data_IF_199546860417
#
_entry.id   IF_199546860417
#
_cell.length_a   1.000
_cell.length_b   1.000
_cell.length_c   1.000
_cell.angle_alpha   90.00
_cell.angle_beta   90.00
_cell.angle_gamma   90.00
#
_symmetry.space_group_name_H-M   'P 1'
#
loop_
_entity.id
_entity.type
_entity.pdbx_description
1 polymer ?
#
# COMPACT_ATOMS: atom_id res chain seq x y z
N UNK A 1 11.86 19.79 18.00
CA UNK A 1 12.23 18.06 18.01
C UNK A 1 11.64 17.91 16.67
N UNK A 2 12.51 17.18 15.89
CA UNK A 2 12.28 16.71 14.28
C UNK A 2 10.98 15.93 14.20
N UNK A 3 10.31 16.22 13.79
CA UNK A 3 9.26 15.67 13.20
C UNK A 3 9.58 14.39 12.35
N UNK A 4 8.80 12.88 12.42
CA UNK A 4 9.31 11.75 11.93
C UNK A 4 7.92 11.80 10.43
N UNK A 5 8.55 11.07 9.36
CA UNK A 5 7.92 10.81 8.10
C UNK A 5 7.70 8.96 8.02
N UNK A 6 6.85 8.20 8.72
CA UNK A 6 6.75 6.95 8.31
C UNK A 6 6.50 6.43 6.82
N UNK A 7 7.33 5.95 5.94
CA UNK A 7 6.57 5.67 4.71
C UNK A 7 6.75 4.31 4.27
N UNK A 8 5.61 4.15 3.79
CA UNK A 8 5.30 2.49 3.42
C UNK A 8 5.01 2.26 1.84
N UNK A 9 6.13 2.16 1.24
CA UNK A 9 6.17 2.01 -0.42
C UNK A 9 5.67 0.49 -0.66
N UNK A 10 4.97 0.88 -1.63
CA UNK A 10 4.75 -1.00 -2.27
C UNK A 10 4.16 -0.72 -3.62
N UNK A 11 5.12 -1.86 -4.37
CA UNK A 11 4.98 -1.69 -5.79
C UNK A 11 5.22 -3.26 -6.54
N UNK A 12 4.23 -3.32 -7.60
CA UNK A 12 4.02 -4.85 -7.79
C UNK A 12 3.80 -4.78 -9.38
N UNK A 13 5.27 -5.14 -9.84
CA UNK A 13 4.62 -5.36 -11.46
C UNK A 13 4.82 -7.19 -11.40
N UNK A 14 5.12 -7.93 -10.91
CA UNK A 14 5.25 -9.15 -10.52
C UNK A 14 4.41 -9.97 -9.77
N UNK A 15 2.97 -10.16 -10.24
CA UNK A 15 2.11 -11.11 -9.32
C UNK A 15 2.37 -12.69 -9.25
N UNK A 16 1.85 -13.11 -8.12
CA UNK A 16 2.59 -14.66 -7.83
C UNK A 16 1.41 -15.76 -9.36
N UNK A 17 1.84 -16.55 -10.07
CA UNK A 17 1.48 -17.43 -11.09
C UNK A 17 0.23 -18.11 -10.91
N UNK A 18 -0.41 -18.40 -9.18
CA UNK A 18 -1.41 -18.59 -8.83
C UNK A 18 -2.40 -17.16 -8.50
N UNK A 19 -2.03 -15.98 -8.39
CA UNK A 19 -2.35 -14.83 -8.54
C UNK A 19 -4.23 -14.98 -8.82
N UNK A 20 -5.38 -14.33 -8.64
CA UNK A 20 -6.33 -14.61 -9.61
C UNK A 20 -6.69 -13.71 -10.47
N UNK A 21 -6.00 -12.69 -10.63
CA UNK A 21 -5.58 -11.48 -12.10
C UNK A 21 -4.36 -12.04 -12.34
N UNK A 22 -4.46 -12.99 -14.01
CA UNK A 22 -3.53 -13.22 -14.66
C UNK A 22 -3.45 -12.17 -15.36
N UNK A 23 -2.34 -11.05 -15.26
CA UNK A 23 -2.27 -9.63 -15.12
C UNK A 23 -0.36 -9.98 -16.44
N UNK A 24 -0.65 -9.59 -17.45
CA UNK A 24 0.82 -9.27 -18.29
C UNK A 24 1.59 -8.71 -17.25
N UNK A 25 2.78 -8.92 -17.04
CA UNK A 25 3.50 -8.31 -16.59
C UNK A 25 3.59 -6.91 -16.37
N UNK A 26 2.80 -5.74 -16.24
CA UNK A 26 3.81 -4.12 -16.38
C UNK A 26 4.49 -4.33 -15.98
N UNK A 27 5.66 -3.11 -16.74
CA UNK A 27 6.92 -2.94 -16.51
C UNK A 27 6.81 -1.36 -16.06
N UNK A 28 6.90 -1.08 -14.77
CA UNK A 28 7.20 0.09 -14.27
C UNK A 28 6.52 0.43 -13.15
N UNK A 29 6.01 -0.37 -11.97
CA UNK A 29 5.34 0.32 -10.64
C UNK A 29 6.51 -0.18 -10.09
N UNK A 30 8.00 -0.65 -10.22
CA UNK A 30 8.99 -0.56 -9.28
C UNK A 30 9.86 0.55 -8.99
N UNK A 31 9.62 0.94 -10.71
CA UNK A 31 10.31 2.55 -11.11
C UNK A 31 9.35 3.66 -10.26
N UNK A 32 8.14 3.79 -10.22
CA UNK A 32 7.60 4.74 -9.35
C UNK A 32 7.63 4.74 -8.01
N UNK A 33 8.17 3.09 -7.05
CA UNK A 33 8.73 3.31 -6.00
C UNK A 33 10.04 3.85 -5.70
N UNK A 34 11.04 3.81 -6.63
CA UNK A 34 12.14 4.01 -6.68
C UNK A 34 12.21 6.10 -7.03
N UNK A 35 11.31 6.38 -7.67
CA UNK A 35 10.93 7.64 -8.47
C UNK A 35 10.80 8.56 -6.73
N UNK A 36 9.35 8.09 -5.99
CA UNK A 36 9.50 8.56 -4.98
C UNK A 36 9.69 8.11 -3.53
N UNK A 37 10.97 7.05 -3.59
CA UNK A 37 11.80 7.38 -3.03
C UNK A 37 12.98 7.83 -3.21
N UNK A 38 13.64 8.33 -4.09
CA UNK A 38 14.17 9.47 -4.64
C UNK A 38 13.98 10.62 -4.25
N UNK A 39 12.71 11.16 -4.64
CA UNK A 39 11.83 12.62 -4.31
C UNK A 39 11.84 12.90 -3.02
N UNK A 40 11.35 11.97 -2.06
CA UNK A 40 11.24 11.93 -0.64
C UNK A 40 12.59 12.18 0.17
N UNK A 41 13.97 11.45 -0.69
CA UNK A 41 15.24 11.93 -0.13
C UNK A 41 15.84 12.80 -0.71
N UNK A 42 15.81 13.36 -1.33
CA UNK A 42 15.71 14.83 -2.32
C UNK A 42 15.01 16.09 -1.62
N UNK A 43 14.07 15.85 -1.55
CA UNK A 43 13.32 17.45 -1.03
C UNK A 43 12.73 17.27 0.31
N UNK A 44 13.29 16.30 1.65
CA UNK A 44 12.88 16.40 2.60
C UNK A 44 13.96 17.36 3.26
N UNK A 45 13.06 18.01 3.66
CA UNK A 45 13.97 19.04 4.94
C UNK A 45 15.01 18.26 5.68
N UNK A 46 15.75 18.26 5.76
CA UNK A 46 16.49 16.82 6.71
C UNK A 46 16.71 17.93 8.31
N UNK A 47 16.79 18.96 8.41
CA UNK A 47 16.12 19.56 9.33
C UNK A 47 14.80 19.82 10.10
N UNK A 48 13.99 19.60 9.50
CA UNK A 48 12.97 19.43 10.06
C UNK A 48 11.83 18.50 10.07
N UNK A 49 12.67 17.48 9.22
CA UNK A 49 11.80 15.76 9.09
C UNK A 49 13.11 14.64 9.33
N UNK A 50 12.86 13.63 9.64
CA UNK A 50 13.67 13.02 9.79
C UNK A 50 12.91 11.30 9.09
N UNK A 51 12.82 11.17 7.71
CA UNK A 51 12.26 9.83 6.97
C UNK A 51 12.21 8.50 7.48
N UNK A 52 12.10 7.94 7.82
CA UNK A 52 11.75 6.51 8.22
C UNK A 52 11.10 5.44 6.95
N UNK A 53 11.93 4.97 6.15
CA UNK A 53 11.04 3.90 4.83
C UNK A 53 11.02 2.59 4.80
N UNK A 54 9.93 1.91 4.42
CA UNK A 54 9.85 1.13 4.02
C UNK A 54 9.38 0.57 2.74
N UNK A 55 9.72 -0.37 2.06
CA UNK A 55 9.59 -0.65 1.01
C UNK A 55 9.27 -2.36 0.65
N UNK A 56 8.34 -2.30 0.12
CA UNK A 56 7.73 -3.81 0.06
C UNK A 56 7.27 -3.88 -2.32
N UNK A 57 8.29 -4.20 -2.67
CA UNK A 57 8.57 -4.81 -4.32
C UNK A 57 7.98 -6.28 -4.67
N UNK A 58 7.58 -6.55 -5.48
CA UNK A 58 7.38 -7.46 -5.90
C UNK A 58 6.83 -8.88 -5.35
N UNK A 59 7.17 -9.73 -4.88
CA UNK A 59 7.69 -10.57 -4.20
C UNK A 59 7.68 -10.77 -2.20
N UNK A 60 8.08 -9.90 -2.44
CA UNK A 60 7.77 -8.90 -1.04
C UNK A 60 6.46 -8.63 -0.42
N UNK A 61 5.92 -7.62 -1.55
CA UNK A 61 4.59 -7.21 -1.54
C UNK A 61 3.54 -7.95 -1.23
N UNK A 62 3.68 -9.00 -0.38
CA UNK A 62 2.72 -10.49 0.26
C UNK A 62 1.95 -9.27 0.79
N UNK A 63 0.51 -9.91 0.90
CA UNK A 63 -0.93 -9.40 1.57
C UNK A 63 -0.35 -9.20 3.19
N UNK A 64 0.26 -9.89 3.94
CA UNK A 64 0.68 -10.26 5.81
C UNK A 64 1.87 -9.38 5.09
N UNK A 65 2.73 -8.78 4.57
CA UNK A 65 4.02 -7.95 4.69
C UNK A 65 3.44 -6.66 4.76
N UNK A 66 2.44 -6.00 3.52
CA UNK A 66 1.88 -4.73 3.46
C UNK A 66 1.07 -4.46 4.85
N UNK A 67 0.32 -5.39 5.76
CA UNK A 67 -0.01 -5.52 6.89
C UNK A 67 0.33 -5.26 7.86
N UNK A 68 1.37 -5.97 8.38
CA UNK A 68 2.68 -5.84 8.87
C UNK A 68 3.07 -4.63 8.79
N UNK A 69 3.45 -4.28 7.54
CA UNK A 69 3.84 -2.43 7.53
C UNK A 69 2.76 -1.46 8.38
N UNK A 70 1.15 -1.41 8.07
CA UNK A 70 0.37 -0.98 8.60
C UNK A 70 0.82 -1.03 10.16
N UNK A 71 0.57 -2.60 10.74
CA UNK A 71 0.56 -2.56 11.78
C UNK A 71 2.09 -2.26 12.71
N UNK A 72 3.47 -2.44 12.66
CA UNK A 72 4.39 -2.14 13.14
C UNK A 72 5.30 -0.96 12.69
N UNK A 73 5.42 -0.95 11.36
CA UNK A 73 6.13 0.35 10.55
C UNK A 73 5.25 1.64 10.88
N UNK A 74 3.89 2.29 10.38
CA UNK A 74 3.26 3.19 10.15
C UNK A 74 2.65 3.56 11.85
N UNK A 75 2.23 2.30 12.44
CA UNK A 75 1.92 2.90 13.83
C UNK A 75 2.61 3.68 14.73
N UNK A 76 3.94 3.38 14.44
CA UNK A 76 4.95 4.06 15.33
C UNK A 76 4.74 5.38 14.99
N UNK A 77 4.05 6.00 14.62
CA UNK A 77 3.88 7.54 13.98
C UNK A 77 3.06 8.13 15.15
N UNK A 78 3.60 9.40 15.69
CA UNK A 78 3.08 10.01 16.66
C UNK A 78 2.11 11.36 16.43
N UNK A 79 1.25 11.90 17.24
CA UNK A 79 0.40 13.22 17.01
C UNK A 79 0.94 14.31 16.17
N UNK A 80 2.33 14.25 15.88
CA UNK A 80 2.63 15.31 14.92
C UNK A 80 3.42 14.50 14.08
N UNK A 81 3.49 13.70 13.71
CA UNK A 81 4.65 12.69 12.65
C UNK A 81 3.50 12.58 10.80
N UNK A 82 4.36 12.16 10.21
CA UNK A 82 3.68 12.04 9.27
C UNK A 82 3.26 10.97 8.31
N UNK A 83 2.36 10.03 8.35
CA UNK A 83 2.34 9.03 7.50
C UNK A 83 1.84 9.27 5.96
N UNK A 84 2.88 7.81 5.31
CA UNK A 84 2.93 8.23 3.97
C UNK A 84 2.14 6.77 3.51
N UNK A 85 1.26 6.45 2.46
CA UNK A 85 1.25 4.94 2.27
C UNK A 85 1.27 5.36 0.82
N UNK A 86 2.23 4.55 -0.08
CA UNK A 86 2.32 4.98 -1.24
C UNK A 86 1.68 3.26 -1.94
N UNK A 87 1.36 3.09 -2.84
CA UNK A 87 0.86 1.84 -3.59
C UNK A 87 1.11 2.18 -4.97
N UNK A 88 1.62 1.40 -5.93
CA UNK A 88 1.64 1.47 -7.34
C UNK A 88 1.34 0.05 -7.81
N UNK A 89 0.47 -0.77 -8.01
CA UNK A 89 -0.14 -2.15 -8.90
C UNK A 89 -1.08 -2.03 -9.36
N UNK A 90 -1.87 -3.51 -9.49
CA UNK A 90 -3.27 -3.36 -9.89
C UNK A 90 -4.17 -3.11 -9.08
N UNK A 91 -5.37 -2.67 -9.28
CA UNK A 91 -6.45 -2.82 -8.31
C UNK A 91 -7.44 -3.91 -9.32
N UNK A 92 -8.81 -4.06 -7.82
CA UNK A 92 -9.71 -5.04 -8.58
C UNK A 92 -10.72 -4.89 -7.97
N UNK A 93 -11.81 -5.22 -8.98
CA UNK A 93 -13.54 -4.40 -8.15
C UNK A 93 -14.00 -5.92 -7.83
N UNK A 94 -14.68 -6.18 -6.82
CA UNK A 94 -15.25 -7.38 -6.48
C UNK A 94 -16.84 -7.11 -5.86
N UNK A 95 -17.90 -8.07 -5.56
CA UNK A 95 -19.03 -7.63 -5.21
C UNK A 95 -18.91 -7.25 -3.79
N UNK A 96 -19.34 -5.72 -3.55
CA UNK A 96 -19.38 -5.53 -2.39
C UNK A 96 -20.00 -6.68 -1.39
N UNK A 97 -19.81 -6.77 -0.07
CA UNK A 97 -20.51 -7.54 0.91
C UNK A 97 -22.03 -7.33 1.11
N UNK A 98 -23.07 -8.43 0.70
CA UNK A 98 -24.75 -8.33 0.62
C UNK A 98 -25.20 -7.16 1.60
N UNK A 99 -24.68 -7.26 3.22
CA UNK A 99 -25.70 -5.57 3.47
C UNK A 99 -25.07 -4.19 2.96
N UNK A 100 -24.10 -4.06 2.24
CA UNK A 100 -24.29 -2.83 1.88
C UNK A 100 -24.78 -2.69 0.39
N UNK A 101 -25.21 -3.50 0.02
CA UNK A 101 -26.08 -3.70 -1.20
C UNK A 101 -26.79 -2.44 -1.72
N UNK A 102 -27.84 -2.24 -0.52
CA UNK A 102 -29.17 -1.17 -0.24
C UNK A 102 -28.36 0.16 -0.54
N UNK A 103 -26.87 0.49 -0.20
CA UNK A 103 -26.38 1.81 -0.63
C UNK A 103 -25.67 1.62 -1.69
N UNK A 104 -24.74 0.54 -1.96
CA UNK A 104 -24.01 0.61 -3.39
C UNK A 104 -24.68 0.45 -4.61
N UNK A 105 -24.76 1.16 -5.32
CA UNK A 105 -25.59 1.57 -6.38
C UNK A 105 -25.01 -0.10 -7.48
N UNK A 106 -24.15 -0.03 -7.55
CA UNK A 106 -23.66 -0.89 -7.97
C UNK A 106 -23.01 -2.72 -7.84
N UNK A 107 -23.58 -2.98 -6.65
CA UNK A 107 -23.35 -3.89 -5.72
C UNK A 107 -21.52 -4.27 -5.68
N UNK A 108 -20.59 -3.15 -5.74
CA UNK A 108 -19.33 -3.51 -6.23
C UNK A 108 -18.33 -2.54 -5.16
N UNK A 109 -17.74 -3.31 -4.92
CA UNK A 109 -16.69 -3.00 -3.62
C UNK A 109 -15.21 -2.46 -4.25
N UNK A 110 -14.37 -1.86 -3.72
CA UNK A 110 -13.10 -1.53 -4.39
C UNK A 110 -11.89 -1.83 -3.17
N UNK A 111 -12.15 -2.57 -2.19
CA UNK A 111 -11.40 -3.35 -1.38
C UNK A 111 -11.19 -4.54 -1.81
N UNK A 112 -10.28 -5.05 -1.04
CA UNK A 112 -9.66 -6.57 -1.17
C UNK A 112 -10.32 -7.15 -0.71
N UNK A 113 -10.66 -8.42 -1.10
CA UNK A 113 -10.82 -9.90 -0.38
C UNK A 113 -10.85 -9.69 1.20
N UNK A 114 -11.63 -9.67 1.75
CA UNK A 114 -11.77 -10.43 3.41
C UNK A 114 -12.53 -11.62 2.86
N UNK A 115 -11.83 -12.77 3.56
CA UNK A 115 -12.71 -14.00 3.39
C UNK A 115 -13.85 -13.82 4.44
N UNK A 116 -14.84 -13.91 3.51
CA UNK A 116 -16.14 -14.78 4.51
C UNK A 116 -16.32 -15.13 5.79
N UNK A 117 -15.19 -15.21 6.71
CA UNK A 117 -15.67 -15.80 7.93
C UNK A 117 -15.69 -14.98 8.74
N UNK A 118 -16.81 -14.37 9.05
CA UNK A 118 -16.93 -13.93 10.67
C UNK A 118 -18.28 -14.17 11.00
N UNK A 119 -18.27 -15.41 11.65
CA UNK A 119 -19.11 -16.20 12.26
C UNK A 119 -18.94 -15.51 13.75
#
# INVERSE_FOLDING_TARGET
MVKKIYALLVGIDRYAPDSVIQVDPLQGYANDITAIEEYLNERLDREEYQLHLQKLINEQATREAVINGFRNHLRQAGKNDVVLFYYSGHGSQELAPKKFWDIEPYNISYFINEPTEFD
#
